data_IF_722025037900
#
_entry.id   IF_722025037900
#
_cell.length_a   1.000
_cell.length_b   1.000
_cell.length_c   1.000
_cell.angle_alpha   90.00
_cell.angle_beta   90.00
_cell.angle_gamma   90.00
#
_symmetry.space_group_name_H-M   'P 1'
#
loop_
_entity.id
_entity.type
_entity.pdbx_description
1 polymer ?
#
# COMPACT_ATOMS: atom_id res chain seq x y z
N UNK A 1 4.15 -27.19 3.12
CA UNK A 1 3.64 -25.52 4.06
C UNK A 1 3.34 -25.45 2.36
N UNK A 2 2.12 -24.81 2.79
CA UNK A 2 1.39 -23.97 1.07
C UNK A 2 1.43 -22.45 1.04
N UNK A 3 2.56 -22.11 0.14
CA UNK A 3 3.05 -21.21 -0.26
C UNK A 3 1.73 -20.58 -1.40
N UNK A 4 1.75 -19.61 -0.49
CA UNK A 4 0.01 -18.66 -1.88
C UNK A 4 0.86 -17.70 -2.65
N UNK A 5 0.61 -17.61 -3.90
CA UNK A 5 1.13 -16.63 -4.66
C UNK A 5 -0.30 -16.30 -5.53
N UNK A 6 -0.31 -14.76 -4.87
CA UNK A 6 -1.15 -13.64 -5.38
C UNK A 6 -0.93 -12.90 -6.66
N UNK A 7 -1.31 -12.48 -7.60
CA UNK A 7 -1.12 -11.50 -8.70
C UNK A 7 -2.42 -11.19 -9.02
N UNK A 8 -2.28 -10.28 -9.19
CA UNK A 8 -3.53 -9.06 -9.88
C UNK A 8 -2.62 -8.11 -10.29
N UNK A 9 -2.86 -7.39 -11.68
CA UNK A 9 -2.78 -6.35 -12.29
C UNK A 9 -3.63 -5.07 -13.13
N UNK A 10 -3.74 -4.31 -12.72
CA UNK A 10 -4.70 -3.08 -13.60
C UNK A 10 -3.82 -2.12 -14.19
N UNK A 11 -5.19 -1.80 -15.48
CA UNK A 11 -4.60 -0.49 -16.00
C UNK A 11 -5.10 0.62 -15.33
N UNK A 12 -4.22 1.76 -15.04
CA UNK A 12 -4.49 2.79 -14.24
C UNK A 12 -4.12 4.16 -15.26
N UNK A 13 -5.24 5.05 -15.46
CA UNK A 13 -5.12 6.24 -16.27
C UNK A 13 -3.86 7.46 -15.88
N UNK A 14 -2.82 6.65 -15.74
CA UNK A 14 -1.33 7.53 -14.84
C UNK A 14 0.00 7.02 -15.66
N UNK A 15 0.79 7.84 -15.93
CA UNK A 15 2.38 7.38 -15.93
C UNK A 15 2.70 6.51 -15.04
N UNK A 16 3.54 5.58 -15.30
CA UNK A 16 4.65 4.91 -14.30
C UNK A 16 5.15 5.21 -13.19
N UNK A 17 6.02 6.59 -13.65
CA UNK A 17 6.22 7.46 -12.81
C UNK A 17 5.67 7.92 -11.95
N UNK A 18 4.66 8.35 -12.51
CA UNK A 18 3.23 9.01 -11.36
C UNK A 18 3.14 7.93 -10.33
N UNK A 19 2.18 6.99 -10.72
CA UNK A 19 2.23 5.89 -9.91
C UNK A 19 3.57 5.55 -8.54
N UNK A 20 4.73 5.47 -9.26
CA UNK A 20 5.69 4.90 -8.52
C UNK A 20 5.66 6.15 -7.55
N UNK A 21 6.01 7.19 -7.83
CA UNK A 21 5.34 8.73 -6.34
C UNK A 21 4.72 8.31 -5.71
N UNK A 22 3.36 7.72 -6.42
CA UNK A 22 2.67 8.21 -5.35
C UNK A 22 2.76 6.90 -4.19
N UNK A 23 3.60 5.60 -4.56
CA UNK A 23 3.48 4.57 -3.86
C UNK A 23 4.58 4.71 -3.16
N UNK A 24 5.64 5.31 -3.27
CA UNK A 24 6.37 5.60 -2.58
C UNK A 24 6.35 6.04 -1.41
N UNK A 25 5.41 7.08 -1.16
CA UNK A 25 4.77 7.80 -0.23
C UNK A 25 4.04 7.14 0.57
N UNK A 26 3.97 5.66 1.48
CA UNK A 26 3.49 5.12 2.23
C UNK A 26 2.83 6.12 3.64
N UNK A 27 3.11 7.14 3.86
CA UNK A 27 2.60 8.17 4.90
C UNK A 27 1.38 8.53 4.62
N UNK A 28 1.34 8.47 3.68
CA UNK A 28 0.04 9.45 2.99
C UNK A 28 -1.03 8.24 2.49
N UNK A 29 -1.13 6.95 2.58
CA UNK A 29 -1.70 5.47 2.04
C UNK A 29 -3.28 5.91 2.77
N UNK A 30 -3.30 6.68 4.00
CA UNK A 30 -4.26 6.79 5.03
C UNK A 30 -5.14 7.16 4.80
N UNK A 31 -4.57 8.62 3.77
CA UNK A 31 -5.76 9.32 3.22
C UNK A 31 -6.75 8.99 1.81
N UNK A 32 -6.12 7.96 1.41
CA UNK A 32 -6.69 7.45 -0.20
C UNK A 32 -7.04 6.02 -0.24
N UNK A 33 -6.43 5.01 0.94
CA UNK A 33 -6.96 3.78 0.60
C UNK A 33 -7.32 3.55 1.71
N UNK A 34 -8.85 3.14 2.45
CA UNK A 34 -9.43 3.17 3.08
C UNK A 34 -9.18 1.97 4.24
N UNK A 35 -8.87 0.99 3.86
CA UNK A 35 -8.39 -0.18 5.01
C UNK A 35 -7.32 0.41 5.53
N UNK A 36 -6.60 1.07 4.97
CA UNK A 36 -5.43 1.58 6.00
C UNK A 36 -5.59 2.35 6.88
N UNK A 37 -5.08 2.12 8.13
CA UNK A 37 -5.77 3.22 9.12
C UNK A 37 -5.08 3.86 9.90
N UNK A 38 -3.40 3.04 10.11
CA UNK A 38 -2.22 4.28 10.64
C UNK A 38 -0.88 3.46 10.10
N UNK A 39 -0.16 4.76 9.33
CA UNK A 39 0.99 4.39 9.08
C UNK A 39 2.09 4.78 9.92
N UNK A 40 3.04 4.33 10.65
CA UNK A 40 4.23 4.83 11.54
C UNK A 40 5.74 4.08 10.80
N UNK A 41 6.36 5.20 10.55
CA UNK A 41 8.07 5.39 10.38
C UNK A 41 9.12 4.69 11.67
N UNK A 42 9.46 3.64 10.95
CA UNK A 42 10.00 3.11 12.23
C UNK A 42 11.80 3.32 11.79
N UNK A 43 12.23 3.43 10.70
CA UNK A 43 13.42 4.19 10.69
C UNK A 43 13.43 4.84 8.65
N UNK A 44 14.38 4.94 8.33
CA UNK A 44 14.86 5.15 7.11
C UNK A 44 14.55 4.41 5.66
N UNK A 45 13.95 3.19 5.92
CA UNK A 45 13.76 2.07 4.97
C UNK A 45 12.88 1.01 5.30
N UNK A 46 12.33 1.21 6.78
CA UNK A 46 11.18 0.55 7.67
C UNK A 46 10.06 1.07 8.20
N UNK A 47 8.68 1.04 8.04
CA UNK A 47 7.49 1.13 8.68
C UNK A 47 6.80 -0.35 9.02
N UNK A 48 5.76 0.76 10.04
CA UNK A 48 4.60 -0.39 10.39
C UNK A 48 3.69 0.10 9.49
N UNK A 49 2.63 -0.67 9.50
CA UNK A 49 0.87 -0.28 9.07
C UNK A 49 0.00 -0.96 9.37
N UNK A 50 -1.11 -0.17 10.41
CA UNK A 50 -2.21 -1.09 10.54
C UNK A 50 -3.55 -1.07 9.41
N UNK A 51 -3.58 -2.48 8.90
CA UNK A 51 -4.94 -3.04 8.02
C UNK A 51 -5.81 -3.32 8.58
N UNK A 52 -7.00 -2.94 8.31
CA UNK A 52 -8.50 -3.03 8.74
C UNK A 52 -8.76 -3.76 7.62
N UNK A 53 -8.98 -5.55 7.77
CA UNK A 53 -9.84 -6.14 6.35
C UNK A 53 -11.05 -5.57 6.36
N UNK A 54 -11.36 -5.57 4.97
CA UNK A 54 -12.69 -5.55 4.31
C UNK A 54 -13.55 -6.58 4.25
N UNK A 55 -13.45 -7.56 4.67
CA UNK A 55 -14.32 -9.04 5.04
C UNK A 55 -15.24 -8.49 6.61
N UNK A 56 -16.45 -8.76 6.35
CA UNK A 56 -17.21 -8.94 7.55
C UNK A 56 -17.49 -10.10 7.53
#
# INVERSE_FOLDING_TARGET
MTDFDFHSVWTLPASADRVYEVLADAEQYSQWWPQIRRVGTIDEHSGSMSIRSAVL
#
